data_IF_139566620830
#
_entry.id   IF_139566620830
#
_cell.length_a   1.000
_cell.length_b   1.000
_cell.length_c   1.000
_cell.angle_alpha   90.00
_cell.angle_beta   90.00
_cell.angle_gamma   90.00
#
_symmetry.space_group_name_H-M   'P 1'
#
loop_
_entity.id
_entity.type
_entity.pdbx_description
1 polymer ?
#
# COMPACT_ATOMS: atom_id res chain seq x y z
N UNK A 1 -23.93 29.48 31.77
CA UNK A 1 -23.58 29.62 30.47
C UNK A 1 -22.37 27.89 30.56
N UNK A 2 -22.42 27.22 29.84
CA UNK A 2 -21.61 25.74 29.81
C UNK A 2 -20.60 26.25 29.00
N UNK A 3 -19.30 25.63 30.04
CA UNK A 3 -17.72 25.87 29.53
C UNK A 3 -17.64 25.22 28.16
N UNK A 4 -18.58 24.11 28.05
CA UNK A 4 -18.04 23.08 27.20
C UNK A 4 -17.91 23.56 25.59
N UNK A 5 -18.44 24.93 25.35
CA UNK A 5 -18.43 25.34 23.95
C UNK A 5 -17.15 26.08 22.94
N UNK A 6 -16.35 26.21 23.72
CA UNK A 6 -15.19 27.31 23.67
C UNK A 6 -14.37 26.59 22.52
N UNK A 7 -14.28 25.06 22.82
CA UNK A 7 -13.70 24.34 21.62
C UNK A 7 -14.38 23.68 20.78
N UNK A 8 -15.17 23.76 19.43
CA UNK A 8 -15.93 23.20 19.49
C UNK A 8 -15.63 22.05 18.36
N UNK A 9 -14.39 21.28 18.61
CA UNK A 9 -13.71 19.91 18.53
C UNK A 9 -13.71 18.57 19.82
N UNK A 10 -14.19 17.75 19.22
CA UNK A 10 -14.43 16.80 20.58
C UNK A 10 -12.99 16.17 21.09
N UNK A 11 -12.42 16.09 22.34
CA UNK A 11 -11.44 16.07 23.07
C UNK A 11 -10.60 14.77 21.90
N UNK A 12 -11.30 13.80 21.60
CA UNK A 12 -11.17 12.38 20.72
C UNK A 12 -10.16 12.92 19.57
N UNK A 13 -10.42 14.80 18.82
CA UNK A 13 -9.99 14.40 17.86
C UNK A 13 -8.58 15.55 17.76
N UNK A 14 -8.06 15.74 18.85
CA UNK A 14 -6.97 16.37 19.48
C UNK A 14 -5.33 16.00 19.10
N UNK A 15 -4.61 16.61 18.22
CA UNK A 15 -3.62 16.00 18.02
C UNK A 15 -2.72 15.90 18.96
N UNK A 16 -2.12 16.80 19.78
CA UNK A 16 -2.11 16.13 20.99
C UNK A 16 -2.14 14.79 21.71
N UNK A 17 -3.62 14.42 22.08
CA UNK A 17 -4.30 13.58 22.38
C UNK A 17 -3.71 12.27 21.62
N UNK A 18 -3.58 12.33 19.93
CA UNK A 18 -3.52 11.37 19.01
C UNK A 18 -1.65 10.89 19.29
N UNK A 19 -1.06 11.81 19.38
CA UNK A 19 0.50 11.97 19.89
C UNK A 19 0.49 11.40 20.79
N UNK A 20 0.15 11.65 22.28
CA UNK A 20 -0.08 10.96 23.28
C UNK A 20 -0.03 9.88 23.18
N UNK A 21 -1.73 9.53 23.15
CA UNK A 21 -1.80 7.74 22.66
C UNK A 21 -0.93 7.23 21.37
N UNK A 22 -0.39 7.89 20.61
CA UNK A 22 0.89 7.22 19.61
C UNK A 22 2.25 6.76 20.43
N UNK A 23 2.78 7.75 21.35
CA UNK A 23 3.45 7.45 22.34
C UNK A 23 3.57 6.61 23.41
N UNK A 24 2.22 7.00 24.10
CA UNK A 24 1.85 5.41 25.16
C UNK A 24 1.68 4.18 24.34
N UNK A 25 1.19 4.00 23.33
CA UNK A 25 1.08 2.66 22.51
C UNK A 25 2.18 2.45 22.30
N UNK A 26 2.88 3.19 21.85
CA UNK A 26 4.54 2.57 21.10
C UNK A 26 5.45 1.93 22.69
N UNK A 27 5.24 2.59 23.29
CA UNK A 27 5.72 2.38 24.93
C UNK A 27 5.07 1.09 25.75
N UNK A 28 3.94 1.00 25.48
CA UNK A 28 2.66 -0.21 26.23
C UNK A 28 2.46 -1.08 25.09
N UNK A 29 3.17 -1.53 23.53
CA UNK A 29 2.98 -2.83 22.98
C UNK A 29 3.93 -3.46 22.44
N UNK A 30 4.40 -4.18 23.55
CA UNK A 30 5.70 -4.65 23.55
C UNK A 30 5.40 -6.03 22.36
N UNK A 31 6.91 -7.15 22.17
CA UNK A 31 7.21 -7.84 22.02
C UNK A 31 5.67 -8.88 21.48
N UNK A 32 4.55 -9.27 22.29
CA UNK A 32 3.42 -9.89 21.78
C UNK A 32 2.77 -9.28 20.68
N UNK A 33 2.60 -7.97 20.32
CA UNK A 33 2.24 -7.89 19.14
C UNK A 33 2.93 -8.13 17.96
N UNK A 34 4.42 -7.57 17.82
CA UNK A 34 5.21 -8.58 16.81
C UNK A 34 5.12 -9.81 16.91
N UNK A 35 5.09 -10.51 17.53
CA UNK A 35 4.80 -12.17 17.90
C UNK A 35 3.76 -12.42 17.00
N UNK A 36 2.80 -11.86 17.37
CA UNK A 36 1.23 -12.13 16.92
C UNK A 36 1.08 -11.66 15.70
N UNK A 37 1.38 -10.80 15.10
CA UNK A 37 1.73 -10.26 13.43
C UNK A 37 2.55 -11.80 13.00
N UNK A 38 3.87 -12.14 13.55
CA UNK A 38 4.61 -12.88 12.57
C UNK A 38 4.03 -14.66 12.50
N UNK A 39 3.06 -14.71 13.67
CA UNK A 39 2.17 -15.71 13.86
C UNK A 39 1.42 -15.91 12.61
N UNK A 40 0.73 -14.39 12.35
CA UNK A 40 -0.16 -14.34 11.38
C UNK A 40 0.34 -14.76 10.20
N UNK A 41 1.31 -14.31 10.15
CA UNK A 41 1.75 -14.08 8.21
C UNK A 41 2.17 -15.61 8.06
N UNK A 42 2.98 -16.46 9.45
CA UNK A 42 3.49 -18.15 8.89
C UNK A 42 2.45 -18.51 8.86
N UNK A 43 1.09 -18.09 9.21
CA UNK A 43 -0.23 -19.11 8.92
C UNK A 43 -0.73 -19.26 7.91
N UNK A 44 -0.64 -17.73 7.47
CA UNK A 44 -1.53 -17.06 6.43
C UNK A 44 -0.40 -17.66 4.73
N UNK A 45 0.86 -17.93 4.78
CA UNK A 45 1.48 -18.85 4.17
C UNK A 45 1.26 -20.06 4.06
N UNK A 46 1.06 -20.75 5.30
CA UNK A 46 0.58 -22.47 5.40
C UNK A 46 -0.73 -22.63 4.93
N UNK A 47 -1.53 -21.65 5.09
CA UNK A 47 -2.90 -21.37 4.03
C UNK A 47 -2.88 -21.44 2.80
N UNK A 48 -2.05 -20.29 2.47
CA UNK A 48 -1.53 -20.36 0.91
C UNK A 48 -1.43 -21.63 -0.17
N UNK A 49 -0.18 -21.69 0.69
CA UNK A 49 0.64 -23.21 0.52
C UNK A 49 -0.64 -24.27 -0.15
N UNK A 50 -1.22 -24.60 0.78
CA UNK A 50 -2.53 -26.04 0.74
C UNK A 50 -3.41 -25.16 0.14
N UNK A 51 -3.49 -24.48 -0.53
CA UNK A 51 -4.93 -23.61 -1.59
C UNK A 51 -5.19 -25.20 -2.13
N UNK A 52 -6.47 -24.88 -2.23
CA UNK A 52 -7.14 -26.30 -3.25
C UNK A 52 -7.73 -25.36 -4.17
N UNK A 53 -8.44 -24.11 -4.25
CA UNK A 53 -8.87 -23.43 -5.69
C UNK A 53 -8.14 -21.75 -5.36
N UNK A 54 -8.36 -22.21 -6.97
CA UNK A 54 -7.33 -20.87 -7.57
C UNK A 54 -8.49 -20.36 -8.65
N UNK A 55 -8.29 -19.05 -8.23
CA UNK A 55 -8.84 -17.81 -9.50
C UNK A 55 -8.36 -17.66 -10.24
N UNK A 56 -8.30 -18.09 -11.61
CA UNK A 56 -7.47 -18.09 -12.76
C UNK A 56 -7.87 -16.60 -13.53
N UNK A 57 -9.31 -15.97 -13.63
CA UNK A 57 -9.89 -15.41 -14.32
C UNK A 57 -9.98 -13.91 -14.05
N UNK A 58 -9.40 -12.92 -14.54
CA UNK A 58 -9.73 -11.46 -13.43
C UNK A 58 -11.48 -11.18 -13.18
N UNK A 59 -11.70 -11.08 -12.32
CA UNK A 59 -12.84 -10.29 -12.02
C UNK A 59 -13.47 -9.21 -12.28
N UNK A 60 -14.34 -9.22 -12.83
CA UNK A 60 -14.90 -7.79 -13.03
C UNK A 60 -14.20 -6.67 -11.53
N UNK A 61 -13.30 -6.00 -12.65
CA UNK A 61 -12.16 -5.14 -11.53
C UNK A 61 -12.91 -3.99 -11.59
N UNK A 62 -14.31 -3.57 -12.26
CA UNK A 62 -15.13 -2.24 -12.17
C UNK A 62 -15.24 -1.47 -10.70
N UNK A 63 -15.98 -1.97 -9.85
CA UNK A 63 -16.22 -1.36 -8.24
C UNK A 63 -15.11 -1.56 -7.85
N UNK A 64 -13.60 -2.54 -8.25
CA UNK A 64 -12.46 -1.74 -6.87
C UNK A 64 -12.10 -0.85 -7.79
N UNK A 65 -11.99 -0.56 -9.27
CA UNK A 65 -11.71 0.26 -9.66
C UNK A 65 -11.96 2.16 -9.71
N UNK A 66 -13.44 1.71 -9.76
CA UNK A 66 -14.08 2.80 -9.16
C UNK A 66 -13.61 3.32 -7.96
N UNK A 67 -14.18 2.76 -6.63
CA UNK A 67 -13.54 2.52 -5.69
C UNK A 67 -12.41 3.27 -4.87
N UNK A 68 -11.15 2.69 -5.80
CA UNK A 68 -9.71 3.19 -5.97
C UNK A 68 -9.88 4.27 -5.86
N UNK A 69 -10.11 4.89 -7.52
CA UNK A 69 -10.34 6.03 -7.96
C UNK A 69 -10.91 7.14 -6.95
N UNK A 70 -12.12 6.84 -6.71
CA UNK A 70 -12.85 7.82 -5.59
C UNK A 70 -12.05 8.57 -4.87
N UNK A 71 -11.94 7.50 -4.18
CA UNK A 71 -10.96 7.76 -2.79
C UNK A 71 -9.49 8.31 -2.96
N UNK A 72 -8.82 7.76 -4.28
CA UNK A 72 -7.84 8.54 -4.31
C UNK A 72 -7.65 10.47 -4.66
N UNK A 73 -8.91 10.33 -5.51
CA UNK A 73 -9.39 11.69 -5.64
C UNK A 73 -9.98 12.60 -4.25
N UNK A 74 -10.50 12.39 -3.52
CA UNK A 74 -11.28 12.52 -2.37
C UNK A 74 -9.50 12.49 -1.33
N UNK A 75 -8.61 11.95 -1.25
CA UNK A 75 -7.39 12.03 -0.60
C UNK A 75 -6.74 13.04 -1.22
N UNK A 76 -6.30 13.48 -2.29
CA UNK A 76 -5.68 14.84 -3.15
C UNK A 76 -6.08 15.66 -2.90
N UNK A 77 -7.42 16.01 -3.14
CA UNK A 77 -8.40 17.15 -2.67
C UNK A 77 -8.30 17.35 -1.32
N UNK A 78 -8.45 16.72 -0.26
CA UNK A 78 -8.68 17.25 1.00
C UNK A 78 -6.65 17.19 1.71
N UNK A 79 -5.52 17.02 0.66
CA UNK A 79 -4.59 17.51 0.72
C UNK A 79 -4.51 18.59 0.44
N UNK A 80 -4.77 19.17 -1.21
CA UNK A 80 -4.80 20.43 -1.73
C UNK A 80 -5.29 21.57 -0.86
N UNK A 81 -6.57 21.10 -0.15
CA UNK A 81 -7.66 22.20 0.40
C UNK A 81 -6.43 22.62 2.12
N UNK A 82 -6.04 22.02 2.12
CA UNK A 82 -4.76 22.21 3.43
C UNK A 82 -3.74 23.15 2.81
N UNK A 83 -3.36 23.36 1.63
CA UNK A 83 -2.01 24.31 0.60
C UNK A 83 -0.99 22.89 0.90
N UNK A 84 -1.66 21.81 0.69
CA UNK A 84 -0.47 21.16 0.52
C UNK A 84 -0.24 20.75 -0.62
N UNK A 85 1.37 20.43 -1.29
CA UNK A 85 1.20 19.74 -2.80
C UNK A 85 1.38 18.05 -2.41
N UNK A 86 1.11 17.46 -3.83
CA UNK A 86 1.06 16.16 -3.89
C UNK A 86 1.89 15.67 -4.95
N UNK A 87 2.08 14.25 -4.29
CA UNK A 87 3.46 13.97 -5.83
C UNK A 87 2.39 12.30 -5.22
N UNK A 88 2.46 11.98 -6.31
CA UNK A 88 2.13 10.31 -6.52
C UNK A 88 3.39 9.14 -6.46
N UNK A 89 3.18 8.87 -5.50
CA UNK A 89 4.34 7.64 -5.59
C UNK A 89 3.73 6.20 -6.06
N UNK A 90 3.85 5.42 -7.46
CA UNK A 90 3.33 4.29 -7.31
C UNK A 90 3.55 3.15 -6.89
N UNK A 91 2.96 2.24 -5.92
CA UNK A 91 3.34 1.28 -5.00
C UNK A 91 3.79 0.25 -5.78
N UNK A 92 5.53 -0.32 -5.64
CA UNK A 92 6.06 -1.08 -6.35
C UNK A 92 5.82 -2.63 -5.84
N UNK A 93 5.26 -3.49 -6.85
CA UNK A 93 5.12 -4.88 -6.16
C UNK A 93 6.52 -6.20 -7.10
N UNK A 94 6.52 -7.12 -6.50
CA UNK A 94 7.63 -7.73 -6.98
C UNK A 94 6.93 -9.12 -7.63
N UNK A 95 7.39 -7.78 -9.65
CA UNK A 95 6.58 -8.33 -10.53
C UNK A 95 7.75 -8.95 -11.36
N UNK A 96 7.83 -10.32 -11.12
CA UNK A 96 8.45 -11.54 -11.75
C UNK A 96 7.78 -12.68 -11.32
N UNK A 97 8.79 -14.26 -12.80
CA UNK A 97 8.77 -15.10 -12.16
C UNK A 97 8.63 -15.58 -10.83
N UNK A 98 8.17 -16.65 -10.07
CA UNK A 98 8.50 -17.33 -8.92
C UNK A 98 8.99 -18.95 -9.23
N UNK A 99 10.13 -18.98 -8.34
CA UNK A 99 10.20 -20.99 -8.37
C UNK A 99 9.44 -21.19 -7.05
N UNK A 100 9.24 -22.47 -7.28
CA UNK A 100 7.85 -23.48 -6.29
C UNK A 100 8.78 -22.90 -4.91
N UNK A 101 9.45 -22.83 -4.52
CA UNK A 101 10.60 -22.55 -3.55
C UNK A 101 10.04 -20.84 -2.88
N UNK A 102 10.30 -20.48 -3.86
CA UNK A 102 9.38 -18.91 -3.71
C UNK A 102 8.01 -18.37 -3.23
N UNK A 103 7.33 -19.38 -4.26
CA UNK A 103 5.93 -19.21 -3.50
C UNK A 103 5.64 -19.62 -1.90
N UNK A 104 6.45 -20.22 -1.19
CA UNK A 104 5.85 -20.54 -0.27
C UNK A 104 6.11 -19.29 0.46
N UNK A 105 6.84 -18.41 0.11
CA UNK A 105 7.17 -16.85 1.02
C UNK A 105 5.84 -16.10 0.99
N UNK A 106 5.16 -16.65 0.00
CA UNK A 106 3.52 -15.55 -0.67
C UNK A 106 2.64 -15.77 0.74
N UNK A 107 2.09 -14.96 0.93
CA UNK A 107 0.75 -15.03 1.80
C UNK A 107 -0.26 -14.50 1.11
N UNK A 108 -0.63 -13.34 0.64
CA UNK A 108 -1.45 -12.67 0.14
C UNK A 108 -2.49 -13.69 -0.93
N UNK A 109 -3.40 -12.30 -1.60
CA UNK A 109 -4.30 -12.49 -2.38
C UNK A 109 -5.24 -14.04 -2.19
N UNK A 110 -5.63 -14.50 -0.91
CA UNK A 110 -6.61 -14.89 -0.49
C UNK A 110 -8.13 -14.66 -1.19
N UNK A 111 -9.43 -15.25 -1.26
CA UNK A 111 -10.18 -14.62 -1.60
C UNK A 111 -11.25 -14.93 -0.23
N UNK A 112 -11.37 -13.92 0.07
CA UNK A 112 -12.54 -14.00 1.35
C UNK A 112 -11.84 -13.01 2.68
N UNK A 113 -12.52 -13.63 4.50
CA UNK A 113 -11.66 -13.18 5.18
C UNK A 113 -10.59 -13.32 5.85
N UNK A 114 -9.47 -13.13 5.67
CA UNK A 114 -8.25 -13.77 6.31
C UNK A 114 -8.23 -14.25 7.70
N UNK A 115 -8.61 -12.87 8.43
CA UNK A 115 -8.56 -12.82 9.71
C UNK A 115 -10.24 -13.44 10.84
N UNK A 116 -11.21 -13.60 10.17
CA UNK A 116 -12.63 -14.24 10.50
C UNK A 116 -12.62 -15.88 10.14
N UNK A 117 -11.93 -16.32 8.74
CA UNK A 117 -11.77 -17.76 8.65
C UNK A 117 -10.41 -18.15 8.23
N UNK A 118 -10.45 -19.41 8.40
CA UNK A 118 -9.31 -20.37 7.07
C UNK A 118 -9.52 -19.82 5.78
N UNK A 119 -8.96 -19.57 4.81
CA UNK A 119 -8.99 -19.53 3.34
C UNK A 119 -8.62 -21.01 2.41
N UNK A 120 -9.41 -21.16 1.64
CA UNK A 120 -8.72 -22.45 0.86
C UNK A 120 -8.58 -22.07 -0.71
N UNK A 121 -9.23 -20.67 -1.15
CA UNK A 121 -9.00 -20.23 -2.24
C UNK A 121 -8.91 -18.99 -2.36
N UNK A 122 -7.35 -18.75 -3.60
CA UNK A 122 -6.42 -17.58 -3.48
C UNK A 122 -6.78 -17.55 -5.15
N UNK A 123 -6.07 -15.92 -5.36
CA UNK A 123 -6.10 -15.45 -6.94
C UNK A 123 -4.49 -16.24 -7.91
N UNK A 124 -4.48 -16.57 -8.93
CA UNK A 124 -3.66 -16.74 -9.06
C UNK A 124 -2.24 -15.88 -9.58
N UNK A 125 -1.02 -15.63 -9.65
CA UNK A 125 -0.28 -14.85 -9.42
C UNK A 125 -0.05 -13.83 -11.31
N UNK A 126 -1.04 -14.36 -12.12
CA UNK A 126 -1.18 -14.07 -13.20
C UNK A 126 -2.48 -12.84 -13.00
N UNK A 127 -3.42 -13.43 -12.58
CA UNK A 127 -4.37 -12.56 -11.95
C UNK A 127 -4.18 -11.73 -11.46
N UNK A 128 -3.54 -11.49 -10.22
CA UNK A 128 -2.71 -10.85 -8.88
C UNK A 128 -2.11 -9.61 -10.05
N UNK A 129 -1.47 -10.04 -10.86
CA UNK A 129 -0.17 -8.75 -11.64
C UNK A 129 -1.39 -8.13 -12.47
N UNK A 130 -2.70 -8.61 -13.29
CA UNK A 130 -3.42 -7.62 -13.80
C UNK A 130 -4.38 -6.77 -13.30
N UNK A 131 -5.03 -7.61 -11.73
CA UNK A 131 -5.24 -6.63 -10.81
C UNK A 131 -4.66 -5.28 -9.92
N UNK A 132 -3.47 -5.67 -10.08
CA UNK A 132 -1.82 -4.35 -9.71
C UNK A 132 -1.60 -3.47 -10.54
N UNK A 133 -2.22 -3.84 -12.23
CA UNK A 133 -1.64 -3.20 -13.03
C UNK A 133 -3.01 -2.14 -13.78
N UNK A 134 -4.13 -2.89 -12.70
CA UNK A 134 -5.28 -2.07 -13.30
C UNK A 134 -5.21 -0.88 -12.49
N UNK A 135 -5.29 -1.16 -10.83
CA UNK A 135 -5.26 -0.19 -10.26
C UNK A 135 -3.73 1.16 -10.58
N UNK A 136 -2.90 0.63 -11.15
CA UNK A 136 -1.70 1.50 -11.29
C UNK A 136 -1.71 2.30 -12.72
N UNK A 137 -2.79 1.88 -13.52
CA UNK A 137 -3.39 2.48 -14.27
C UNK A 137 -4.47 3.39 -14.12
N UNK A 138 -5.14 3.09 -13.07
CA UNK A 138 -5.97 4.47 -12.35
C UNK A 138 -5.44 5.14 -11.77
N UNK A 139 -4.44 5.17 -10.73
CA UNK A 139 -3.49 5.81 -10.28
C UNK A 139 -2.85 6.86 -10.92
N UNK A 140 -1.89 6.50 -12.64
CA UNK A 140 -0.83 7.34 -13.16
C UNK A 140 -2.04 8.20 -13.86
N UNK A 141 -3.12 7.85 -14.45
CA UNK A 141 -4.65 8.54 -15.02
C UNK A 141 -5.05 9.83 -14.24
N UNK A 142 -5.37 9.46 -12.89
CA UNK A 142 -6.10 10.28 -12.21
C UNK A 142 -4.81 11.23 -11.86
N UNK A 143 -3.63 11.13 -11.35
CA UNK A 143 -2.24 11.91 -11.75
C UNK A 143 -2.10 12.73 -12.97
N UNK A 144 -2.42 12.02 -13.89
CA UNK A 144 -2.28 13.09 -15.44
C UNK A 144 -3.43 14.10 -15.22
N UNK A 145 -4.53 13.54 -14.92
CA UNK A 145 -5.80 14.58 -15.44
C UNK A 145 -5.50 15.80 -14.07
N UNK A 146 -5.18 15.32 -12.77
CA UNK A 146 -4.44 16.63 -12.25
C UNK A 146 -3.64 17.49 -12.13
N UNK A 147 -2.32 17.11 -13.38
CA UNK A 147 -1.36 17.46 -13.21
C UNK A 147 -0.28 17.90 -12.44
N UNK A 148 -0.42 16.19 -11.46
CA UNK A 148 0.22 15.97 -10.30
C UNK A 148 1.49 15.00 -10.82
N UNK A 149 2.90 15.41 -10.15
CA UNK A 149 3.83 14.83 -10.27
C UNK A 149 4.05 12.88 -9.84
N UNK A 150 4.23 12.11 -10.34
CA UNK A 150 4.44 10.81 -10.61
C UNK A 150 5.59 10.16 -10.67
N UNK A 151 5.91 9.91 -9.49
CA UNK A 151 6.97 8.58 -9.36
C UNK A 151 7.17 7.30 -9.73
N UNK A 152 7.73 6.66 -10.58
CA UNK A 152 7.74 5.52 -11.29
C UNK A 152 8.60 4.57 -10.27
N UNK A 153 8.50 3.57 -9.94
CA UNK A 153 9.91 2.85 -9.08
C UNK A 153 10.08 1.31 -9.56
N UNK A 154 9.19 1.00 -10.08
CA UNK A 154 9.14 -0.73 -11.19
C UNK A 154 10.41 -0.30 -12.00
N UNK A 155 10.86 -0.05 -12.53
CA UNK A 155 11.82 -0.31 -13.28
C UNK A 155 13.21 -0.26 -12.99
N UNK A 156 13.10 0.38 -11.55
CA UNK A 156 14.64 0.83 -10.81
C UNK A 156 14.88 -0.11 -9.82
N UNK A 157 13.63 -0.51 -9.01
CA UNK A 157 13.51 -1.48 -7.66
C UNK A 157 13.89 -2.77 -7.98
N UNK A 158 15.12 -3.44 -7.27
CA UNK A 158 15.69 -4.77 -7.54
C UNK A 158 14.55 -5.81 -7.60
N UNK A 159 13.96 -6.22 -7.98
CA UNK A 159 12.80 -7.50 -7.75
C UNK A 159 13.15 -8.60 -7.17
N UNK A 160 13.50 -9.00 -5.95
CA UNK A 160 13.92 -10.00 -5.35
C UNK A 160 13.75 -9.86 -3.50
N UNK A 161 13.99 -11.08 -3.23
CA UNK A 161 13.36 -11.15 -1.54
C UNK A 161 14.51 -10.26 -0.49
N UNK A 162 15.36 -9.77 -0.79
CA UNK A 162 16.37 -9.07 -0.26
C UNK A 162 15.74 -7.75 -0.13
N UNK A 163 14.71 -6.81 -1.36
CA UNK A 163 14.30 -5.50 -1.19
C UNK A 163 12.17 -6.04 -1.20
N UNK A 164 11.78 -6.96 -1.21
CA UNK A 164 10.70 -7.48 -1.16
C UNK A 164 10.44 -8.53 0.07
N UNK A 165 9.58 -8.60 1.23
CA UNK A 165 9.24 -9.35 2.04
C UNK A 165 8.26 -10.16 1.38
N UNK A 166 7.90 -9.64 0.94
CA UNK A 166 6.56 -10.79 0.21
C UNK A 166 6.51 -10.14 -1.65
N UNK A 167 4.80 -10.44 -1.70
CA UNK A 167 4.84 -9.52 -3.18
C UNK A 167 4.58 -8.21 -2.99
N UNK A 168 4.53 -7.36 -2.12
CA UNK A 168 4.44 -6.31 -2.10
C UNK A 168 4.83 -5.21 -0.96
N UNK A 169 5.15 -6.26 0.10
CA UNK A 169 5.63 -5.36 1.24
C UNK A 169 7.21 -5.35 1.01
N UNK A 170 7.90 -4.52 1.51
CA UNK A 170 8.96 -3.43 1.23
C UNK A 170 10.33 -4.47 2.49
N UNK A 171 11.01 -5.04 2.49
CA UNK A 171 11.84 -5.41 3.85
C UNK A 171 12.66 -4.14 4.18
N UNK A 172 13.33 -3.78 5.36
CA UNK A 172 14.27 -2.40 5.43
C UNK A 172 14.82 -2.55 4.83
N UNK A 173 15.99 -3.26 3.70
CA UNK A 173 16.63 -2.62 2.49
C UNK A 173 15.47 -2.16 1.49
N UNK A 174 14.62 -2.66 1.23
CA UNK A 174 13.77 -1.81 -0.17
C UNK A 174 13.23 -0.79 0.31
N UNK A 175 12.62 -0.40 1.73
CA UNK A 175 12.05 0.69 2.02
C UNK A 175 12.58 1.80 2.57
N UNK A 176 14.21 1.32 2.64
CA UNK A 176 15.38 2.39 2.46
C UNK A 176 16.02 2.98 1.07
N UNK A 177 16.01 1.77 0.23
CA UNK A 177 15.94 2.11 -1.49
C UNK A 177 14.52 3.02 -1.97
N UNK A 178 13.44 2.81 -1.83
CA UNK A 178 12.44 3.56 -1.80
C UNK A 178 12.41 4.96 -1.34
N UNK A 179 13.28 4.72 -0.17
CA UNK A 179 12.65 6.61 0.97
C UNK A 179 14.18 7.38 0.48
N UNK A 180 15.43 6.66 -0.27
CA UNK A 180 16.22 7.31 -1.10
C UNK A 180 15.46 8.13 -1.99
N UNK A 181 15.34 7.23 -3.05
CA UNK A 181 13.96 7.54 -4.62
C UNK A 181 13.01 8.79 -4.03
N UNK A 182 12.15 8.40 -3.21
CA UNK A 182 11.34 9.49 -2.50
C UNK A 182 12.25 10.71 -2.45
N UNK A 183 12.94 10.65 -1.29
CA UNK A 183 13.59 12.23 -1.17
C UNK A 183 14.44 12.89 -2.13
N UNK A 184 14.98 12.14 -3.38
CA UNK A 184 15.72 12.36 -4.18
C UNK A 184 14.56 13.46 -5.28
N UNK A 185 13.16 12.78 -5.16
CA UNK A 185 12.10 13.43 -6.02
C UNK A 185 11.78 14.53 -5.56
N UNK A 186 11.77 14.76 -4.08
CA UNK A 186 10.60 15.80 -3.34
C UNK A 186 11.08 17.26 -3.87
N UNK A 187 12.26 17.58 -4.62
CA UNK A 187 12.49 18.87 -4.82
C UNK A 187 12.49 19.38 -6.36
N UNK A 188 12.32 18.29 -7.37
CA UNK A 188 10.98 18.28 -8.24
C UNK A 188 10.02 18.50 -8.47
N UNK A 189 9.44 17.49 -7.96
CA UNK A 189 7.90 17.58 -7.55
C UNK A 189 7.35 19.30 -6.15
N UNK A 190 7.94 19.75 -5.72
CA UNK A 190 7.68 21.08 -5.21
C UNK A 190 8.12 22.11 -6.44
N UNK A 191 9.15 22.06 -7.32
CA UNK A 191 8.92 22.77 -8.68
C UNK A 191 8.10 22.81 -9.27
N UNK A 192 7.00 21.68 -9.57
CA UNK A 192 6.14 21.45 -11.01
C UNK A 192 6.97 21.02 -11.51
N UNK A 193 7.64 20.31 -12.08
CA UNK A 193 8.73 19.49 -12.91
C UNK A 193 7.99 18.00 -12.95
N UNK A 194 7.20 18.09 -13.77
CA UNK A 194 6.95 16.74 -14.29
C UNK A 194 8.21 15.34 -14.31
N UNK A 195 8.14 14.38 -13.57
CA UNK A 195 9.09 13.37 -13.24
C UNK A 195 8.88 12.91 -15.31
N UNK A 196 9.92 12.49 -15.63
CA UNK A 196 10.07 11.91 -17.01
C UNK A 196 9.21 10.97 -17.13
N UNK A 197 8.10 10.34 -18.38
CA UNK A 197 7.43 9.48 -18.31
C UNK A 197 8.05 7.83 -18.33
N UNK A 198 7.71 7.07 -17.40
CA UNK A 198 8.34 5.78 -17.97
C UNK A 198 7.64 5.22 -19.21
N UNK A 199 8.68 4.90 -19.95
CA UNK A 199 8.48 3.81 -20.98
C UNK A 199 7.49 5.20 -22.42
N UNK A 200 8.49 6.25 -22.20
CA UNK A 200 8.04 7.03 -24.13
C UNK A 200 9.42 6.20 -25.11
#
# INVERSE_FOLDING_TARGET
>A
QNPKTLFGGSLKSCALRRLAIRITRRSLKPVEHRQNVGRSIARNRIMRANATHWIDQVPDSTPMEQCFERNLRRMIAAVQEHGAKVMIVRQPWLNRNFTEQEKLQLWNFGHGRPLERELDTYYTLPVVRQLLETLDRVQVRVAQELDLPVLGLMDELPMDFDHFYDHFHLTPRGAAWVGQRVAEAIPDALKGTSFPRPGA
#
